data_IF_294353922131
#
_entry.id   IF_294353922131
#
_cell.length_a   1.000
_cell.length_b   1.000
_cell.length_c   1.000
_cell.angle_alpha   90.00
_cell.angle_beta   90.00
_cell.angle_gamma   90.00
#
_symmetry.space_group_name_H-M   'P 1'
#
loop_
_entity.id
_entity.type
_entity.pdbx_description
1 polymer ?
#
# COMPACT_ATOMS: atom_id res chain seq x y z
N UNK A 1 81.33 -21.75 39.59
CA UNK A 1 80.45 -23.29 39.80
C UNK A 1 79.71 -23.10 37.89
N UNK A 2 80.38 -23.68 37.03
CA UNK A 2 80.45 -24.91 36.88
C UNK A 2 79.11 -25.43 36.05
N UNK A 3 79.20 -25.11 34.56
CA UNK A 3 79.03 -25.79 33.31
C UNK A 3 77.95 -27.01 32.72
N UNK A 4 77.25 -27.48 32.37
CA UNK A 4 77.65 -27.70 30.85
C UNK A 4 76.96 -26.67 29.32
N UNK A 5 77.72 -26.95 28.29
CA UNK A 5 77.74 -26.78 26.95
C UNK A 5 76.79 -28.61 26.59
N UNK A 6 76.17 -28.60 25.75
CA UNK A 6 76.15 -29.84 24.66
C UNK A 6 75.15 -29.38 23.59
N UNK A 7 75.78 -28.94 22.55
CA UNK A 7 75.37 -28.95 20.89
C UNK A 7 75.07 -29.99 20.56
N UNK A 8 73.57 -30.66 19.85
CA UNK A 8 73.12 -31.29 18.87
C UNK A 8 73.10 -30.67 17.53
N UNK A 9 73.71 -30.39 16.06
CA UNK A 9 72.67 -30.24 15.04
C UNK A 9 71.51 -31.49 14.65
N UNK A 10 71.17 -30.98 13.87
CA UNK A 10 70.77 -31.75 12.29
C UNK A 10 69.13 -31.73 11.47
N UNK A 11 69.01 -31.08 10.54
CA UNK A 11 68.53 -31.43 9.02
C UNK A 11 66.92 -31.66 9.34
N UNK A 12 66.28 -30.65 8.85
CA UNK A 12 64.65 -31.39 7.92
C UNK A 12 64.64 -30.21 7.31
N UNK A 13 64.80 -29.72 5.84
CA UNK A 13 63.92 -29.41 5.25
C UNK A 13 62.79 -30.26 4.91
N UNK A 14 61.46 -29.43 4.17
CA UNK A 14 60.61 -29.70 3.21
C UNK A 14 59.48 -29.35 3.38
N UNK A 15 59.11 -28.12 2.79
CA UNK A 15 58.09 -27.42 1.70
C UNK A 15 56.48 -27.30 2.50
N UNK A 16 56.34 -25.70 2.11
CA UNK A 16 55.15 -25.38 1.13
C UNK A 16 53.77 -25.43 1.45
N UNK A 17 53.17 -24.63 2.12
CA UNK A 17 51.69 -24.06 2.80
C UNK A 17 51.45 -23.08 3.04
N UNK A 18 51.86 -22.78 1.12
CA UNK A 18 51.07 -20.93 1.16
C UNK A 18 49.97 -21.34 1.94
N UNK A 19 49.74 -19.97 3.12
CA UNK A 19 48.56 -19.33 3.39
C UNK A 19 47.96 -18.21 2.92
N UNK A 20 47.34 -19.09 1.69
CA UNK A 20 46.61 -18.10 0.37
C UNK A 20 45.77 -17.20 1.87
N UNK A 21 45.79 -16.24 2.08
CA UNK A 21 45.11 -15.93 3.12
C UNK A 21 43.79 -15.34 1.56
N UNK A 22 42.79 -15.93 1.71
CA UNK A 22 41.61 -15.36 0.92
C UNK A 22 41.52 -14.00 0.99
N UNK A 23 41.66 -13.38 -0.17
CA UNK A 23 41.00 -11.87 0.23
C UNK A 23 39.45 -11.99 0.11
N UNK A 24 38.92 -11.34 0.50
CA UNK A 24 37.37 -10.54 0.75
C UNK A 24 37.18 -10.89 -0.79
N UNK A 25 36.42 -11.75 -1.39
CA UNK A 25 35.71 -11.79 -2.69
C UNK A 25 34.79 -10.73 -2.56
N UNK A 26 35.33 -9.04 -2.56
CA UNK A 26 34.47 -8.47 -3.83
C UNK A 26 33.85 -8.49 -4.47
N UNK A 27 32.93 -10.01 -4.68
CA UNK A 27 32.03 -9.91 -5.73
C UNK A 27 31.23 -8.50 -5.73
N UNK A 28 30.97 -7.83 -6.74
CA UNK A 28 30.80 -6.94 -7.30
C UNK A 28 29.30 -7.02 -7.27
N UNK A 29 28.57 -6.53 -6.33
CA UNK A 29 26.99 -7.34 -6.34
C UNK A 29 26.52 -6.61 -7.92
N UNK A 30 25.52 -7.43 -8.38
CA UNK A 30 25.34 -6.70 -9.54
C UNK A 30 24.55 -5.27 -9.08
N UNK A 31 25.15 -3.99 -9.77
CA UNK A 31 24.81 -2.73 -9.21
C UNK A 31 23.75 -2.21 -8.72
N UNK A 32 22.74 -3.03 -9.69
CA UNK A 32 21.39 -2.36 -9.22
C UNK A 32 20.76 -3.34 -7.93
N UNK A 33 21.37 -3.99 -7.29
CA UNK A 33 20.35 -4.45 -5.90
C UNK A 33 21.59 -4.03 -4.13
N UNK A 34 21.00 -3.80 -3.50
CA UNK A 34 21.48 -2.72 -2.18
C UNK A 34 20.86 -3.75 -0.98
N UNK A 35 21.36 -4.50 -0.43
CA UNK A 35 20.87 -5.40 0.99
C UNK A 35 20.34 -4.20 2.05
N UNK A 36 19.18 -3.56 2.60
CA UNK A 36 19.04 -3.01 4.16
C UNK A 36 19.10 -3.93 4.97
N UNK A 37 19.53 -3.09 6.51
CA UNK A 37 19.35 -3.76 7.89
C UNK A 37 18.39 -3.23 8.19
N UNK A 38 17.36 -3.84 8.89
CA UNK A 38 16.34 -3.04 9.76
C UNK A 38 16.87 -2.63 11.10
N UNK A 39 16.84 -1.90 11.99
CA UNK A 39 17.07 -1.90 13.55
C UNK A 39 16.13 -2.59 14.17
N UNK A 40 15.07 -2.80 13.83
CA UNK A 40 14.10 -3.53 14.67
C UNK A 40 13.84 -5.18 14.43
N UNK A 41 14.41 -5.83 13.22
CA UNK A 41 14.95 -7.11 13.06
C UNK A 41 15.92 -7.88 11.95
N UNK A 42 15.51 -8.79 12.18
CA UNK A 42 17.08 -9.56 11.65
C UNK A 42 17.18 -9.82 10.46
N UNK A 43 15.95 -9.82 9.37
CA UNK A 43 15.67 -9.74 8.11
C UNK A 43 16.30 -9.16 7.08
N UNK A 44 16.70 -9.07 6.08
CA UNK A 44 16.89 -8.00 5.02
C UNK A 44 16.02 -7.47 4.40
N UNK A 45 15.53 -6.20 4.10
CA UNK A 45 15.36 -5.62 3.09
C UNK A 45 16.26 -5.38 1.70
N UNK A 46 15.72 -6.26 0.49
CA UNK A 46 16.47 -6.78 -0.82
C UNK A 46 15.68 -5.34 -1.48
N UNK A 47 16.37 -4.01 -1.71
CA UNK A 47 15.94 -3.19 -2.67
C UNK A 47 16.97 -3.52 -4.04
N UNK A 48 15.71 -3.49 -5.21
CA UNK A 48 16.02 -3.63 -6.90
C UNK A 48 16.43 -2.34 -7.03
N UNK A 49 17.07 -1.50 -7.86
CA UNK A 49 17.52 -0.04 -8.36
C UNK A 49 17.38 -0.12 -10.12
N UNK A 50 16.75 -1.50 -10.56
CA UNK A 50 16.59 -1.58 -11.65
C UNK A 50 16.37 -0.51 -13.04
N UNK A 51 16.51 -0.08 -13.51
CA UNK A 51 15.98 1.48 -14.28
C UNK A 51 14.92 0.69 -15.30
N UNK A 52 14.49 -0.15 -15.82
CA UNK A 52 13.89 -0.69 -16.87
C UNK A 52 12.79 -0.26 -16.06
N UNK A 53 11.32 -0.26 -17.44
CA UNK A 53 10.43 0.26 -17.26
C UNK A 53 8.71 -0.46 -16.12
N UNK A 54 9.41 -1.88 -16.01
CA UNK A 54 8.75 -2.50 -14.92
C UNK A 54 9.50 -2.69 -13.63
N UNK A 55 9.82 -1.84 -12.50
CA UNK A 55 9.59 -2.14 -11.27
C UNK A 55 10.89 -2.18 -10.29
N UNK A 56 11.63 -1.57 -10.32
CA UNK A 56 12.11 -1.33 -9.04
C UNK A 56 11.51 -1.88 -7.58
N UNK A 57 11.91 -2.81 -7.29
CA UNK A 57 11.33 -3.50 -6.14
C UNK A 57 11.70 -3.56 -4.90
N UNK A 58 10.77 -3.18 -3.90
CA UNK A 58 11.41 -3.67 -1.94
C UNK A 58 10.38 -4.68 -1.62
N UNK A 59 11.68 -5.38 -1.57
CA UNK A 59 11.26 -6.68 -1.14
C UNK A 59 11.97 -7.41 0.29
N UNK A 60 11.09 -8.70 1.58
CA UNK A 60 12.13 -9.25 2.31
C UNK A 60 12.83 -10.27 1.72
N UNK A 61 14.16 -10.30 1.84
CA UNK A 61 15.24 -10.67 1.39
C UNK A 61 15.34 -12.26 2.05
N UNK A 62 15.42 -12.99 0.99
CA UNK A 62 15.61 -14.77 1.75
C UNK A 62 16.76 -14.55 1.55
N UNK A 63 17.46 -15.50 2.41
CA UNK A 63 18.89 -16.09 2.64
C UNK A 63 19.62 -16.95 1.17
N UNK A 64 18.55 -17.12 0.53
CA UNK A 64 18.95 -17.76 -0.82
C UNK A 64 19.41 -16.66 -1.85
N UNK A 65 18.41 -15.60 -2.04
CA UNK A 65 18.81 -14.64 -2.58
C UNK A 65 20.11 -13.51 -2.35
N UNK A 66 20.44 -13.66 -0.96
CA UNK A 66 21.27 -12.66 -0.62
C UNK A 66 22.67 -13.75 -0.56
N UNK A 67 22.55 -15.04 -0.58
CA UNK A 67 23.68 -16.26 -0.48
C UNK A 67 24.11 -15.95 -2.33
N UNK A 68 23.10 -15.70 -3.21
CA UNK A 68 23.57 -15.97 -4.51
C UNK A 68 23.51 -14.50 -5.11
N UNK A 69 23.90 -13.76 -4.46
CA UNK A 69 23.89 -12.34 -4.56
C UNK A 69 25.60 -11.93 -3.90
N UNK A 70 26.08 -12.84 -3.31
CA UNK A 70 27.40 -13.04 -2.65
C UNK A 70 27.41 -12.13 -1.26
N UNK A 71 26.50 -12.59 -0.54
CA UNK A 71 26.89 -12.03 0.95
C UNK A 71 26.74 -10.66 0.66
N UNK A 72 26.47 -9.37 0.03
CA UNK A 72 26.86 -8.32 0.31
C UNK A 72 26.18 -7.47 1.49
N UNK A 73 27.57 -6.78 2.37
CA UNK A 73 27.55 -6.12 3.34
C UNK A 73 25.69 -5.42 3.61
N UNK A 74 24.98 -5.20 4.37
CA UNK A 74 24.20 -5.02 4.77
C UNK A 74 24.26 -3.28 4.79
N UNK A 75 23.74 -2.35 4.16
CA UNK A 75 23.53 -0.72 4.53
C UNK A 75 22.19 -0.75 5.83
N UNK A 76 22.93 0.47 6.41
CA UNK A 76 21.24 0.31 7.61
C UNK A 76 20.55 1.63 6.78
N UNK A 77 18.86 0.66 6.75
CA UNK A 77 18.09 1.57 6.46
C UNK A 77 18.03 2.49 7.68
N UNK A 78 17.37 4.31 6.53
CA UNK A 78 16.99 5.50 7.71
C UNK A 78 15.70 4.56 8.05
N UNK A 79 15.14 5.13 9.21
CA UNK A 79 14.12 4.87 9.98
C UNK A 79 13.19 6.07 10.71
N UNK A 80 12.08 6.40 10.34
CA UNK A 80 11.38 7.38 11.53
C UNK A 80 10.02 6.29 11.86
N UNK A 81 9.71 6.76 12.91
CA UNK A 81 8.26 6.60 13.72
C UNK A 81 7.33 7.14 13.30
N UNK A 82 6.28 6.70 12.97
CA UNK A 82 4.71 7.35 12.85
C UNK A 82 4.20 6.17 13.73
N UNK A 83 3.05 6.98 14.12
CA UNK A 83 1.55 6.37 14.66
C UNK A 83 0.63 7.55 14.38
N UNK A 84 -0.36 6.43 14.03
CA UNK A 84 -1.83 7.33 13.30
C UNK A 84 -2.52 7.79 15.22
N UNK A 85 -3.84 8.61 14.90
CA UNK A 85 -4.51 9.36 15.98
C UNK A 85 -5.78 7.86 15.87
N UNK A 86 -6.41 7.19 15.01
CA UNK A 86 -7.20 6.49 14.97
C UNK A 86 -6.47 4.73 14.84
N UNK A 87 -5.45 4.60 14.88
CA UNK A 87 -5.01 3.72 15.37
C UNK A 87 -3.72 3.34 16.58
N UNK A 88 -3.49 1.99 17.15
CA UNK A 88 -2.58 2.32 18.32
C UNK A 88 -1.29 1.74 17.86
N UNK A 89 -1.15 1.34 16.16
CA UNK A 89 -0.39 0.88 15.31
C UNK A 89 0.87 1.96 15.32
N UNK A 90 2.06 1.33 15.58
CA UNK A 90 3.06 2.02 15.35
C UNK A 90 4.22 1.70 13.92
N UNK A 91 4.26 2.54 13.03
CA UNK A 91 4.51 2.71 12.15
C UNK A 91 6.05 2.71 11.73
N UNK A 92 7.33 2.18 11.25
CA UNK A 92 8.50 2.37 10.65
C UNK A 92 8.52 2.69 9.30
N UNK A 93 8.60 4.66 9.00
CA UNK A 93 8.55 4.64 7.89
C UNK A 93 10.19 4.45 7.35
N UNK A 94 10.35 3.95 6.29
CA UNK A 94 11.75 3.50 5.91
C UNK A 94 12.29 4.58 5.02
N UNK A 95 13.72 4.49 4.51
CA UNK A 95 14.38 5.78 3.29
C UNK A 95 15.61 4.42 3.08
N UNK A 96 15.65 4.41 2.04
CA UNK A 96 16.62 3.32 1.71
C UNK A 96 18.31 4.19 0.24
N UNK A 97 18.69 4.99 1.16
CA UNK A 97 19.96 6.05 0.47
C UNK A 97 18.83 6.81 -0.41
N UNK A 98 19.22 7.03 -1.42
CA UNK A 98 19.21 8.13 -2.63
C UNK A 98 18.10 7.37 -3.40
N UNK A 99 17.49 6.40 -2.59
CA UNK A 99 16.25 6.24 -3.38
C UNK A 99 14.83 6.73 -3.05
N UNK A 100 14.44 7.53 -3.64
CA UNK A 100 13.15 8.31 -3.16
C UNK A 100 12.04 7.41 -3.07
N UNK A 101 11.71 6.33 -3.25
CA UNK A 101 10.77 5.22 -2.78
C UNK A 101 10.37 5.30 -0.91
N UNK A 102 8.84 5.84 -1.10
CA UNK A 102 9.06 5.67 0.38
C UNK A 102 8.41 4.33 0.64
N UNK A 103 8.57 4.09 2.33
CA UNK A 103 7.50 2.25 2.49
C UNK A 103 7.58 2.48 3.77
N UNK A 104 6.57 2.06 4.42
CA UNK A 104 6.30 1.88 5.36
C UNK A 104 5.59 0.46 5.92
N UNK A 105 6.41 -0.19 7.38
CA UNK A 105 5.60 -1.34 8.04
C UNK A 105 5.23 -1.25 9.66
N UNK A 106 4.16 -1.71 9.46
CA UNK A 106 3.73 -2.09 10.78
C UNK A 106 5.05 -2.82 11.98
N UNK A 107 5.23 -1.99 12.56
CA UNK A 107 5.76 -2.68 14.33
C UNK A 107 4.82 -3.52 14.83
N UNK A 108 5.04 -4.75 15.35
CA UNK A 108 4.82 -5.84 16.88
C UNK A 108 5.60 -4.87 18.26
N UNK A 109 4.75 -4.88 18.83
CA UNK A 109 5.17 -4.63 20.33
C UNK A 109 6.50 -4.99 20.62
N UNK A 110 6.90 -6.23 20.14
CA UNK A 110 8.51 -6.58 20.53
C UNK A 110 9.66 -6.16 19.29
N UNK A 111 9.09 -5.47 18.21
CA UNK A 111 9.90 -5.22 17.27
C UNK A 111 10.35 -3.30 17.92
N UNK A 112 9.06 -3.03 18.34
CA UNK A 112 9.07 -1.48 19.03
C UNK A 112 9.67 -1.51 19.67
N UNK A 113 9.78 -2.51 21.02
CA UNK A 113 10.40 -2.45 22.35
C UNK A 113 12.07 -2.71 22.09
N UNK A 114 12.35 -3.33 20.93
CA UNK A 114 13.35 -3.80 20.88
C UNK A 114 14.64 -2.32 20.26
N UNK A 115 13.50 -1.06 19.35
CA UNK A 115 14.81 0.09 19.51
C UNK A 115 13.83 0.91 20.07
N UNK A 116 13.89 0.40 21.77
CA UNK A 116 13.76 1.57 22.81
C UNK A 116 12.31 2.32 22.82
N UNK A 117 11.39 1.82 21.96
CA UNK A 117 10.37 2.41 21.89
C UNK A 117 10.56 4.38 21.92
N UNK A 118 11.20 4.81 20.99
CA UNK A 118 11.08 5.91 20.44
C UNK A 118 9.84 6.99 20.76
N UNK A 119 9.16 8.58 20.93
CA UNK A 119 8.23 8.35 20.87
C UNK A 119 7.51 9.02 19.63
N UNK A 120 6.76 7.94 19.09
CA UNK A 120 6.31 8.10 17.13
C UNK A 120 5.75 9.95 16.79
N UNK A 121 6.22 9.92 15.50
CA UNK A 121 5.43 11.16 15.34
C UNK A 121 3.89 10.69 14.70
N UNK A 122 3.22 12.14 15.43
CA UNK A 122 1.58 12.12 15.30
C UNK A 122 1.24 12.83 14.14
N UNK A 123 2.08 13.65 13.81
CA UNK A 123 1.14 15.25 13.22
C UNK A 123 1.91 15.35 11.94
N UNK A 124 2.27 14.08 10.82
CA UNK A 124 2.08 13.97 9.87
C UNK A 124 2.07 12.40 9.10
N UNK A 125 1.89 12.44 7.77
CA UNK A 125 1.49 11.02 7.51
C UNK A 125 3.03 10.33 7.03
N UNK A 126 3.35 9.43 7.45
CA UNK A 126 4.70 8.59 6.44
C UNK A 126 4.86 8.69 5.17
N UNK A 127 5.87 8.69 4.71
CA UNK A 127 5.91 9.17 2.92
C UNK A 127 5.53 7.97 2.49
N UNK A 128 5.13 7.11 2.78
CA UNK A 128 4.37 5.95 1.60
C UNK A 128 2.63 6.53 1.73
N UNK A 129 2.34 7.09 2.65
CA UNK A 129 0.93 6.53 2.47
C UNK A 129 0.65 8.31 2.19
N UNK A 130 -0.46 7.59 1.35
CA UNK A 130 -1.30 8.82 0.45
C UNK A 130 -2.73 9.20 1.11
N UNK A 131 -2.82 10.73 1.02
CA UNK A 131 -4.44 11.13 1.37
C UNK A 131 -4.70 11.80 -0.38
N UNK A 132 -6.28 11.37 -0.30
CA UNK A 132 -6.85 11.33 -1.62
C UNK A 132 -8.29 11.88 -0.87
N UNK A 133 -9.49 12.07 -2.02
CA UNK A 133 -10.62 12.34 -1.87
C UNK A 133 -11.22 11.61 -3.10
N UNK A 134 -12.74 11.17 -2.82
CA UNK A 134 -13.30 10.89 -4.14
C UNK A 134 -13.94 12.18 -4.76
N UNK A 135 -14.09 11.64 -6.59
CA UNK A 135 -14.83 13.37 -6.99
C UNK A 135 -16.27 13.47 -6.72
N UNK A 136 -16.95 12.62 -5.64
CA UNK A 136 -18.16 12.30 -5.61
C UNK A 136 -18.13 13.58 -4.16
N UNK A 137 -17.71 13.36 -3.28
CA UNK A 137 -17.46 13.87 -2.10
C UNK A 137 -15.76 15.31 -1.53
N UNK A 138 -16.28 15.84 -0.78
CA UNK A 138 -14.99 16.56 0.19
C UNK A 138 -14.46 16.05 1.07
N UNK A 139 -14.73 14.79 1.71
CA UNK A 139 -14.31 14.03 2.64
C UNK A 139 -12.98 13.59 2.35
N UNK A 140 -11.94 13.80 2.83
CA UNK A 140 -10.66 12.92 2.65
C UNK A 140 -10.05 12.13 3.69
N UNK A 141 -9.30 10.97 2.85
CA UNK A 141 -9.42 9.29 2.88
C UNK A 141 -7.45 9.67 3.21
N UNK A 142 -7.08 8.93 3.82
CA UNK A 142 -6.06 8.21 3.61
C UNK A 142 -5.58 6.75 3.50
N UNK A 143 -4.76 6.56 2.57
CA UNK A 143 -4.46 4.64 2.24
C UNK A 143 -3.19 4.84 2.61
N UNK A 144 -3.06 4.18 3.66
CA UNK A 144 -1.86 3.38 4.56
C UNK A 144 -1.67 2.42 3.69
N UNK A 145 -1.18 1.95 2.65
CA UNK A 145 -0.55 0.97 2.07
C UNK A 145 0.95 0.65 2.56
N UNK A 146 1.23 -0.55 3.29
CA UNK A 146 2.45 -0.85 4.05
C UNK A 146 3.12 -1.74 2.87
N UNK A 147 4.38 -2.25 3.35
CA UNK A 147 4.98 -3.45 3.15
C UNK A 147 4.38 -4.72 3.94
N UNK A 148 3.81 -5.58 3.06
CA UNK A 148 3.17 -6.82 3.60
C UNK A 148 4.01 -7.49 4.63
N UNK A 149 4.04 -7.66 5.77
CA UNK A 149 4.38 -9.22 6.25
C UNK A 149 3.40 -10.15 5.68
N UNK A 150 3.82 -10.88 4.76
CA UNK A 150 2.50 -12.56 4.31
C UNK A 150 1.35 -11.67 3.65
N UNK A 151 1.15 -13.12 3.24
CA UNK A 151 -0.35 -12.74 2.58
C UNK A 151 -1.68 -12.47 3.41
N UNK A 152 -2.27 -10.92 2.88
CA UNK A 152 -3.70 -10.59 3.02
C UNK A 152 -2.89 -9.46 4.84
N UNK A 153 -2.80 -8.22 4.19
CA UNK A 153 -3.22 -7.26 5.20
C UNK A 153 -3.90 -6.33 3.85
N UNK A 154 -5.26 -6.20 3.97
CA UNK A 154 -5.96 -5.04 3.02
C UNK A 154 -5.02 -4.03 3.35
N UNK A 155 -4.88 -3.66 2.07
CA UNK A 155 -5.17 -1.52 2.03
C UNK A 155 -5.76 -1.42 2.81
N UNK A 156 -5.96 -0.42 3.98
CA UNK A 156 -6.82 -0.12 4.90
C UNK A 156 -6.70 1.34 4.64
N UNK A 157 -8.13 1.57 3.68
CA UNK A 157 -8.39 3.29 3.96
C UNK A 157 -9.18 3.80 4.87
N UNK A 158 -8.60 4.55 5.40
CA UNK A 158 -9.36 5.44 6.58
C UNK A 158 -9.65 6.72 6.28
N UNK A 159 -11.23 7.22 6.79
CA UNK A 159 -11.65 8.20 6.42
C UNK A 159 -11.13 9.00 7.49
N UNK A 160 -10.78 10.26 7.32
CA UNK A 160 -10.23 10.97 8.12
C UNK A 160 -12.04 12.30 9.10
N UNK A 161 -11.74 12.50 10.15
CA UNK A 161 -12.25 13.85 10.20
C UNK A 161 -11.63 14.35 9.95
N UNK A 162 -12.24 15.78 10.59
CA UNK A 162 -11.53 17.18 10.45
C UNK A 162 -11.23 17.32 11.71
N UNK A 163 -10.40 16.82 12.88
CA UNK A 163 -9.73 16.58 13.81
C UNK A 163 -8.01 15.89 13.09
N UNK A 164 -8.81 14.33 12.85
CA UNK A 164 -7.60 14.34 12.07
C UNK A 164 -6.28 14.95 11.00
N UNK A 165 -7.70 15.18 10.22
CA UNK A 165 -7.05 16.05 9.03
C UNK A 165 -5.96 16.80 9.62
N UNK A 166 -6.71 17.90 10.32
CA UNK A 166 -6.14 19.43 10.80
C UNK A 166 -4.59 18.64 11.57
N UNK A 167 -4.57 17.49 13.02
CA UNK A 167 -3.68 17.48 13.49
C UNK A 167 -2.61 16.69 12.65
N UNK A 168 -2.69 16.38 11.29
CA UNK A 168 -1.69 15.88 10.22
C UNK A 168 -1.15 17.02 9.73
N UNK A 169 -1.50 18.27 9.93
CA UNK A 169 -0.88 19.17 9.18
C UNK A 169 -1.63 19.71 7.53
N UNK A 170 -3.43 18.89 7.65
CA UNK A 170 -3.87 19.26 6.43
C UNK A 170 -3.23 18.76 5.46
N UNK A 171 -2.68 17.29 5.11
CA UNK A 171 -2.22 16.49 4.32
C UNK A 171 -2.49 17.08 2.89
N UNK A 172 -1.59 17.11 1.84
CA UNK A 172 -1.81 17.65 0.36
C UNK A 172 -2.24 16.54 -0.15
N UNK A 173 -3.91 16.49 -0.97
CA UNK A 173 -4.03 16.01 -1.22
C UNK A 173 -3.33 14.80 -2.54
N UNK A 174 -3.62 13.57 -3.07
CA UNK A 174 -3.14 13.05 -4.36
C UNK A 174 -3.40 13.75 -5.68
N UNK A 175 -4.10 14.40 -5.74
CA UNK A 175 -5.27 14.84 -6.82
C UNK A 175 -4.15 16.70 -6.87
N UNK A 176 -3.29 16.97 -6.01
CA UNK A 176 -3.10 18.23 -6.23
C UNK A 176 -1.38 17.97 -6.64
N UNK A 177 -0.91 17.59 -6.31
CA UNK A 177 0.15 17.27 -7.42
C UNK A 177 0.74 16.32 -8.18
N UNK A 178 -0.55 16.09 -9.24
CA UNK A 178 -0.38 15.00 -10.59
C UNK A 178 0.04 13.88 -10.37
N UNK A 179 -0.67 13.57 -9.41
CA UNK A 179 -0.83 11.72 -8.83
C UNK A 179 -2.37 11.68 -10.14
N UNK A 180 -2.63 12.22 -11.04
CA UNK A 180 -3.46 11.69 -12.28
C UNK A 180 -3.58 10.09 -12.60
N UNK A 181 -2.60 9.19 -11.94
CA UNK A 181 -2.57 8.04 -12.06
C UNK A 181 -3.41 7.20 -10.93
N UNK A 182 -3.21 7.94 -9.90
CA UNK A 182 -4.07 7.29 -8.52
C UNK A 182 -5.30 6.97 -8.89
N UNK A 183 -5.70 5.42 -8.24
CA UNK A 183 -6.92 5.08 -9.18
C UNK A 183 -8.34 5.87 -8.41
N UNK A 184 -8.52 6.29 -8.14
CA UNK A 184 -9.59 6.63 -6.85
C UNK A 184 -9.84 8.19 -7.21
N UNK A 185 -9.16 9.33 -8.18
CA UNK A 185 -9.07 10.92 -7.99
C UNK A 185 -10.53 10.57 -8.95
N UNK A 186 -10.84 10.19 -9.80
CA UNK A 186 -11.73 10.32 -11.01
C UNK A 186 -12.86 9.50 -10.61
N UNK A 187 -12.64 9.09 -9.31
CA UNK A 187 -13.71 8.28 -9.17
C UNK A 187 -15.15 8.59 -8.18
N UNK A 188 -16.20 8.17 -8.84
CA UNK A 188 -17.09 8.70 -8.25
C UNK A 188 -17.87 7.51 -7.11
N UNK A 189 -18.38 7.89 -5.85
CA UNK A 189 -19.06 6.88 -4.86
C UNK A 189 -20.70 7.89 -4.96
N UNK A 190 -21.87 6.98 -5.26
CA UNK A 190 -23.03 7.39 -6.31
C UNK A 190 -24.00 6.89 -5.58
N UNK A 191 -25.38 7.38 -5.39
CA UNK A 191 -26.40 6.30 -5.22
C UNK A 191 -27.63 7.03 -6.28
N UNK A 192 -28.80 6.34 -6.18
CA UNK A 192 -29.71 6.71 -6.72
C UNK A 192 -30.60 7.36 -5.41
N UNK A 193 -31.68 8.53 -5.61
CA UNK A 193 -32.12 8.90 -4.61
C UNK A 193 -33.21 7.80 -4.22
N UNK A 194 -34.48 6.93 -4.91
CA UNK A 194 -34.89 6.11 -4.88
C UNK A 194 -34.32 4.44 -3.78
N UNK A 195 -32.92 4.65 -4.54
CA UNK A 195 -32.05 2.94 -4.03
C UNK A 195 -31.58 3.26 -3.13
N UNK A 196 -31.38 2.02 -2.44
CA UNK A 196 -30.39 1.97 -1.08
C UNK A 196 -28.72 1.48 -1.70
N UNK A 197 -28.49 1.03 -3.09
CA UNK A 197 -27.57 0.30 -3.48
C UNK A 197 -26.23 1.61 -4.02
N UNK A 198 -25.24 1.58 -3.30
CA UNK A 198 -24.09 2.27 -3.53
C UNK A 198 -23.43 1.78 -4.87
N UNK A 199 -23.18 2.91 -5.17
CA UNK A 199 -22.16 2.62 -7.30
C UNK A 199 -21.27 3.68 -7.27
N UNK A 200 -20.08 2.48 -7.34
CA UNK A 200 -19.07 3.30 -7.70
C UNK A 200 -19.02 3.43 -9.23
N UNK A 201 -18.53 4.62 -9.77
CA UNK A 201 -18.10 5.38 -11.05
C UNK A 201 -17.25 5.69 -11.44
N UNK A 202 -16.86 5.31 -12.46
CA UNK A 202 -15.88 5.81 -13.13
C UNK A 202 -16.04 6.41 -14.93
N UNK A 203 -16.64 8.00 -14.55
CA UNK A 203 -17.08 9.14 -15.78
C UNK A 203 -16.16 7.89 -17.04
N UNK A 204 -15.29 8.22 -16.94
CA UNK A 204 -13.77 8.21 -18.39
C UNK A 204 -13.59 7.18 -18.94
N UNK A 205 -14.35 6.63 -18.48
CA UNK A 205 -14.31 4.69 -18.88
C UNK A 205 -15.59 4.56 -19.07
N UNK A 206 -16.78 4.93 -18.83
CA UNK A 206 -18.10 5.05 -18.97
C UNK A 206 -18.24 3.31 -17.90
N UNK A 207 -17.61 3.37 -16.84
CA UNK A 207 -18.17 2.04 -15.68
C UNK A 207 -18.39 2.46 -14.46
N UNK A 208 -19.27 1.90 -13.91
CA UNK A 208 -20.21 1.75 -13.39
C UNK A 208 -20.83 0.64 -12.42
N UNK A 209 -20.24 0.01 -10.67
CA UNK A 209 -20.94 -1.38 -10.48
C UNK A 209 -21.32 -0.94 -9.34
N UNK A 210 -22.12 -1.63 -8.86
CA UNK A 210 -22.85 -1.35 -7.39
C UNK A 210 -21.77 -2.38 -6.48
N UNK A 211 -21.55 -1.57 -5.65
CA UNK A 211 -20.50 -2.09 -4.33
C UNK A 211 -21.65 -2.97 -3.62
N UNK A 212 -20.93 -4.17 -2.90
CA UNK A 212 -21.66 -4.73 -1.21
C UNK A 212 -21.07 -4.29 -1.09
N UNK A 213 -22.04 -4.47 0.76
CA UNK A 213 -21.10 -3.88 1.83
C UNK A 213 -19.38 -3.60 2.15
N UNK A 214 -19.05 -4.84 2.06
CA UNK A 214 -17.96 -4.95 2.43
C UNK A 214 -16.83 -4.50 1.43
N UNK A 215 -17.18 -4.47 0.00
CA UNK A 215 -16.34 -3.27 -1.02
C UNK A 215 -16.86 -2.14 -0.30
N UNK A 216 -17.76 -1.58 -0.24
CA UNK A 216 -18.41 -0.62 0.75
C UNK A 216 -17.08 0.24 1.94
N UNK A 217 -17.43 -0.62 2.79
CA UNK A 217 -16.17 -0.51 3.85
C UNK A 217 -15.01 -0.65 3.53
N UNK A 218 -14.28 -0.95 2.90
CA UNK A 218 -13.42 -1.41 2.20
C UNK A 218 -12.65 0.07 1.62
N UNK A 219 -13.49 0.50 1.38
CA UNK A 219 -13.46 2.14 1.15
C UNK A 219 -13.65 3.00 2.42
N UNK A 220 -13.65 2.89 3.40
CA UNK A 220 -13.79 3.45 4.46
C UNK A 220 -15.40 4.38 4.43
N UNK A 221 -16.49 3.45 3.95
CA UNK A 221 -17.83 4.05 3.95
C UNK A 221 -18.23 6.00 3.31
N UNK A 222 -17.74 5.64 2.13
CA UNK A 222 -17.22 7.45 1.38
C UNK A 222 -18.92 8.04 1.19
N UNK A 223 -19.14 8.74 1.78
CA UNK A 223 -20.39 9.47 1.77
C UNK A 223 -20.98 9.14 0.22
N UNK A 224 -22.10 8.33 0.05
CA UNK A 224 -22.48 8.33 -1.64
C UNK A 224 -23.04 9.61 -2.12
N UNK A 225 -22.92 10.34 -3.15
CA UNK A 225 -23.59 11.78 -3.60
C UNK A 225 -24.72 11.07 -4.47
N UNK A 226 -25.59 11.80 -4.24
CA UNK A 226 -27.38 11.04 -4.60
C UNK A 226 -27.54 11.81 -5.73
N UNK A 227 -28.11 11.00 -6.78
CA UNK A 227 -28.28 11.63 -8.11
C UNK A 227 -29.49 10.77 -8.73
N UNK A 228 -29.51 11.43 -9.86
CA UNK A 228 -30.97 11.13 -10.39
C UNK A 228 -31.23 10.00 -10.88
N UNK A 229 -30.22 9.90 -11.80
CA UNK A 229 -29.81 8.59 -13.32
C UNK A 229 -28.26 8.44 -12.99
N UNK A 230 -28.05 7.39 -13.62
CA UNK A 230 -26.68 6.95 -14.35
C UNK A 230 -26.71 7.00 -15.34
N UNK A 231 -25.44 6.72 -16.17
CA UNK A 231 -25.71 6.72 -17.65
C UNK A 231 -26.04 5.49 -17.74
N UNK A 232 -26.72 5.28 -18.87
CA UNK A 232 -27.51 4.20 -19.66
C UNK A 232 -28.66 3.49 -18.54
N UNK A 233 -29.14 4.20 -17.68
CA UNK A 233 -30.24 4.03 -17.01
C UNK A 233 -31.33 3.74 -17.77
N UNK A 234 -32.44 2.73 -17.84
CA UNK A 234 -33.24 2.40 -18.38
C UNK A 234 -34.53 1.73 -17.40
N UNK A 235 -35.76 2.24 -18.02
CA UNK A 235 -37.46 1.84 -17.35
C UNK A 235 -38.03 1.25 -18.22
N UNK A 236 -37.91 0.27 -18.29
CA UNK A 236 -38.67 -1.05 -19.09
C UNK A 236 -40.16 -1.48 -18.16
N UNK A 237 -41.02 -1.40 -19.17
CA UNK A 237 -42.77 -1.80 -19.40
C UNK A 237 -42.55 -3.07 -19.81
N UNK A 238 -43.37 -4.47 -19.15
CA UNK A 238 -43.91 -5.20 -20.03
C UNK A 238 -44.42 -5.25 -20.90
N UNK A 239 -45.02 -5.69 -21.82
CA UNK A 239 -46.03 -5.66 -22.92
C UNK A 239 -47.08 -6.14 -21.76
N UNK A 240 -48.14 -6.01 -21.62
CA UNK A 240 -49.44 -6.16 -20.75
C UNK A 240 -49.37 -6.26 -19.30
N UNK A 241 -47.97 -6.02 -19.28
CA UNK A 241 -47.91 -5.54 -17.59
C UNK A 241 -47.82 -3.52 -16.88
N UNK A 242 -48.50 -4.12 -15.96
CA UNK A 242 -48.53 -2.53 -15.34
C UNK A 242 -46.98 -2.04 -14.82
N UNK A 243 -45.99 -3.09 -14.28
CA UNK A 243 -44.91 -2.79 -13.52
C UNK A 243 -44.04 -2.06 -14.29
N UNK A 244 -43.59 -1.15 -13.67
CA UNK A 244 -41.82 -0.56 -14.25
C UNK A 244 -40.96 -1.28 -13.80
N UNK A 245 -40.03 -1.84 -13.95
CA UNK A 245 -38.37 -2.15 -14.13
C UNK A 245 -37.43 -1.10 -13.98
N UNK A 246 -36.44 -0.96 -13.10
CA UNK A 246 -35.27 -0.08 -13.61
C UNK A 246 -34.21 -1.38 -14.28
N UNK A 247 -33.65 -0.91 -14.84
CA UNK A 247 -32.37 -1.63 -15.35
C UNK A 247 -31.09 -0.59 -15.59
N UNK A 248 -29.78 -0.56 -14.94
CA UNK A 248 -28.65 0.47 -14.69
C UNK A 248 -27.84 -0.32 -13.65
N UNK A 249 -26.55 0.76 -13.32
CA UNK A 249 -25.52 0.36 -12.48
C UNK A 249 -25.79 -0.33 -10.67
N UNK A 250 -26.53 0.59 -10.54
CA UNK A 250 -27.60 0.74 -9.47
C UNK A 250 -28.41 -1.21 -9.34
N UNK A 251 -28.84 -1.31 -10.24
CA UNK A 251 -29.53 -2.59 -10.86
C UNK A 251 -29.47 -3.47 -11.82
N UNK A 252 -28.17 -4.22 -12.19
CA UNK A 252 -27.82 -4.87 -13.69
C UNK A 252 -28.50 -5.47 -13.64
N UNK A 253 -29.26 -6.76 -12.93
CA UNK A 253 -30.33 -7.66 -13.38
C UNK A 253 -31.30 -7.24 -13.35
N UNK A 254 -31.76 -5.95 -13.08
CA UNK A 254 -32.85 -4.86 -13.09
C UNK A 254 -33.56 -5.42 -11.65
N UNK A 255 -34.48 -4.37 -11.41
CA UNK A 255 -35.29 -4.88 -10.14
C UNK A 255 -37.00 -3.82 -10.12
N UNK A 256 -37.85 -4.45 -9.96
CA UNK A 256 -39.40 -4.37 -9.63
C UNK A 256 -39.36 -2.92 -9.23
N UNK A 257 -39.52 -1.86 -9.71
CA UNK A 257 -39.38 -0.47 -8.72
C UNK A 257 -41.37 -1.02 -8.30
N UNK A 258 -41.02 -0.16 -7.17
CA UNK A 258 -42.61 0.13 -6.16
C UNK A 258 -42.89 1.57 -6.96
N UNK A 259 -44.73 2.01 -6.77
CA UNK A 259 -44.89 3.15 -7.26
C UNK A 259 -44.12 4.26 -6.62
N UNK A 260 -43.47 4.45 -4.94
CA UNK A 260 -42.86 5.19 -4.37
C UNK A 260 -41.22 5.28 -5.00
N UNK A 261 -40.80 4.26 -5.53
CA UNK A 261 -39.48 4.28 -5.80
C UNK A 261 -39.72 5.48 -7.48
N UNK A 262 -40.67 4.49 -8.23
CA UNK A 262 -40.58 5.01 -9.46
C UNK A 262 -41.41 6.79 -9.38
N UNK A 263 -41.87 6.56 -8.65
CA UNK A 263 -42.56 8.81 -8.31
C UNK A 263 -41.47 9.47 -7.76
N UNK A 264 -40.54 9.00 -6.24
CA UNK A 264 -39.01 9.71 -6.28
C UNK A 264 -37.79 9.24 -7.20
N UNK A 265 -37.94 8.35 -8.24
CA UNK A 265 -37.32 8.71 -9.30
C UNK A 265 -37.63 9.57 -10.56
N UNK A 266 -38.60 10.55 -10.29
CA UNK A 266 -38.99 11.34 -11.50
C UNK A 266 -40.26 11.17 -12.02
N UNK A 267 -40.77 9.62 -12.23
CA UNK A 267 -41.85 9.28 -12.83
C UNK A 267 -41.55 9.08 -14.15
N UNK A 268 -40.01 8.55 -14.71
CA UNK A 268 -39.64 8.19 -15.93
C UNK A 268 -40.52 7.48 -16.62
N UNK A 269 -40.64 7.82 -17.59
CA UNK A 269 -41.64 7.30 -18.58
C UNK A 269 -41.23 5.87 -19.45
N UNK A 270 -41.38 4.96 -19.37
CA UNK A 270 -40.75 3.44 -19.54
C UNK A 270 -40.91 3.24 -20.59
N UNK A 271 -39.45 2.23 -21.04
CA UNK A 271 -39.70 2.36 -22.05
C UNK A 271 -40.92 0.94 -22.55
N UNK A 272 -41.02 0.29 -23.89
CA UNK A 272 -41.42 -0.88 -24.02
C UNK A 272 -39.98 -2.18 -23.65
N UNK A 273 -40.31 -2.90 -23.17
CA UNK A 273 -39.01 -4.30 -23.03
C UNK A 273 -39.78 -5.06 -23.03
#
# INVERSE_FOLDING_TARGET
>A
MNRPLVSIALVGAVLVGGAVAAAPAAAEGNGNVIYYSLPFRGDLVRVDQSTETQGASITTATYAQWRADGFPAPVAAGVTYHAYTWSSDVLADLTFGTDDRAEATRLSLAEWQRVGSPRPITTSLPSSAIAYSFASSSEVFVNTSLLQQGSSAPTTTHKLTYAEYTHLGSPRLAEEFGHDSYPFSDMYVRKLAWSPAIVQEIPKNGSGDALTYDEWAALAFPTPQVVKSFPGDRYCQAVGSSDITYRGYAAPKGVKMTYSQWVTAGRPAPARC
#
